data_IF_270639705238
#
_entry.id   IF_270639705238
#
_cell.length_a   1.000
_cell.length_b   1.000
_cell.length_c   1.000
_cell.angle_alpha   90.00
_cell.angle_beta   90.00
_cell.angle_gamma   90.00
#
_symmetry.space_group_name_H-M   'P 1'
#
loop_
_entity.id
_entity.type
_entity.pdbx_description
1 polymer ?
#
# COMPACT_ATOMS: atom_id res chain seq x y z
N UNK A 1 24.99 -8.91 -3.86
CA UNK A 1 25.10 -8.40 -2.59
C UNK A 1 23.79 -8.68 -2.34
N UNK A 2 23.41 -9.09 -0.76
CA UNK A 2 22.78 -9.55 0.28
C UNK A 2 21.71 -8.76 0.53
N UNK A 3 20.56 -8.50 0.08
CA UNK A 3 19.42 -7.49 1.03
C UNK A 3 19.44 -7.70 2.52
N UNK A 4 19.76 -6.14 3.15
CA UNK A 4 19.44 -5.99 4.31
C UNK A 4 18.32 -6.08 5.22
N UNK A 5 18.17 -6.84 6.78
CA UNK A 5 16.86 -6.87 7.55
C UNK A 5 16.45 -5.68 7.66
N UNK A 6 15.23 -5.07 7.70
CA UNK A 6 14.82 -4.20 8.19
C UNK A 6 15.43 -3.30 9.77
N UNK A 7 15.93 -4.30 10.46
CA UNK A 7 16.39 -3.38 12.18
C UNK A 7 17.82 -2.76 11.22
N UNK A 8 18.51 -3.06 10.29
CA UNK A 8 19.72 -2.86 9.62
C UNK A 8 19.69 -1.35 8.69
N UNK A 9 18.35 -1.35 8.25
CA UNK A 9 17.59 -0.05 7.06
C UNK A 9 17.29 0.77 8.48
N UNK A 10 16.43 0.51 9.36
CA UNK A 10 15.76 1.41 10.42
C UNK A 10 17.32 2.06 11.22
N UNK A 11 18.82 1.21 11.43
CA UNK A 11 19.57 2.04 11.88
C UNK A 11 20.48 3.09 11.05
N UNK A 12 19.89 2.74 9.92
CA UNK A 12 20.49 3.74 8.75
C UNK A 12 19.75 5.17 8.14
N UNK A 13 18.26 4.63 8.33
CA UNK A 13 17.60 5.89 8.53
C UNK A 13 17.44 6.41 9.59
N UNK A 14 17.97 6.11 11.00
CA UNK A 14 17.79 7.01 12.19
C UNK A 14 19.54 7.72 11.97
N UNK A 15 20.28 6.88 11.64
CA UNK A 15 21.80 8.04 11.27
C UNK A 15 21.32 8.84 9.86
N UNK A 16 20.79 9.50 9.54
CA UNK A 16 20.20 10.18 8.49
C UNK A 16 21.34 9.86 7.13
N UNK A 17 21.40 8.51 7.52
CA UNK A 17 22.07 7.82 5.42
C UNK A 17 20.62 7.35 5.25
N UNK A 18 20.92 7.24 3.37
CA UNK A 18 20.05 7.20 2.62
C UNK A 18 20.08 5.39 2.54
N UNK A 19 19.03 4.85 1.88
CA UNK A 19 18.79 3.13 1.74
C UNK A 19 18.19 2.89 0.38
N UNK A 20 18.26 2.18 -0.01
CA UNK A 20 17.87 1.66 -1.05
C UNK A 20 16.41 0.63 -0.74
N UNK A 21 15.53 0.89 -1.31
CA UNK A 21 13.88 0.15 -1.05
C UNK A 21 13.57 -0.12 -2.68
N UNK A 22 12.86 -1.70 -2.28
CA UNK A 22 12.64 -2.07 -4.08
C UNK A 22 11.17 -2.52 -3.44
N UNK A 23 10.26 -2.29 -4.51
CA UNK A 23 9.15 -3.25 -3.99
C UNK A 23 8.72 -4.46 -5.14
N UNK A 24 7.49 -5.14 -5.12
CA UNK A 24 7.68 -6.27 -5.93
C UNK A 24 7.62 -6.14 -7.25
N UNK A 25 7.81 -7.33 -7.76
CA UNK A 25 8.08 -8.06 -9.04
C UNK A 25 6.98 -7.81 -10.13
N UNK A 26 5.45 -7.72 -9.08
CA UNK A 26 4.35 -7.91 -10.58
C UNK A 26 3.73 -6.25 -9.67
N UNK A 27 4.19 -5.39 -8.92
CA UNK A 27 3.99 -4.00 -8.88
C UNK A 27 4.88 -3.03 -9.91
N UNK A 28 5.63 -2.45 -9.33
CA UNK A 28 6.49 -1.38 -10.53
C UNK A 28 7.79 -1.96 -10.57
N UNK A 29 8.13 -2.96 -9.63
CA UNK A 29 9.55 -3.58 -9.69
C UNK A 29 10.24 -2.80 -9.66
N UNK A 30 10.64 -1.51 -8.88
CA UNK A 30 11.69 -0.50 -9.02
C UNK A 30 12.27 -0.54 -7.57
N UNK A 31 13.21 0.70 -7.77
CA UNK A 31 14.27 0.82 -6.58
C UNK A 31 14.26 2.25 -6.26
N UNK A 32 13.73 2.73 -5.16
CA UNK A 32 13.98 4.50 -4.80
C UNK A 32 14.87 4.08 -3.84
N UNK A 33 15.84 5.53 -4.10
CA UNK A 33 16.48 5.99 -3.09
C UNK A 33 15.55 6.53 -1.75
N UNK A 34 15.67 6.07 -0.44
CA UNK A 34 15.09 6.73 0.78
C UNK A 34 16.13 7.21 1.93
N UNK A 35 15.43 8.06 2.15
CA UNK A 35 16.26 8.81 3.65
C UNK A 35 14.72 9.53 4.47
N UNK A 36 15.19 9.76 5.55
CA UNK A 36 14.38 10.58 6.53
C UNK A 36 14.20 12.25 5.82
N UNK A 37 13.32 12.93 6.09
CA UNK A 37 13.08 13.61 5.28
C UNK A 37 13.55 14.69 6.15
N UNK A 38 13.45 14.75 7.75
CA UNK A 38 14.56 15.85 8.65
C UNK A 38 15.66 15.86 8.33
N UNK A 39 16.53 15.26 7.68
CA UNK A 39 17.85 14.46 7.75
C UNK A 39 18.69 15.23 6.24
N UNK A 40 17.32 15.79 5.22
CA UNK A 40 18.07 15.70 3.80
C UNK A 40 19.26 17.02 3.77
N UNK A 41 19.72 17.33 3.25
CA UNK A 41 20.80 18.27 2.87
C UNK A 41 20.98 18.85 1.30
N UNK A 42 21.75 19.74 1.16
CA UNK A 42 21.63 19.82 -0.52
C UNK A 42 22.84 18.73 -0.98
N UNK A 43 23.55 18.18 -0.57
CA UNK A 43 24.32 16.91 -0.79
C UNK A 43 23.65 16.02 -0.96
N UNK A 44 22.34 15.33 -0.20
CA UNK A 44 21.54 14.43 -0.59
C UNK A 44 20.59 14.66 -1.71
N UNK A 45 20.16 15.81 -2.14
CA UNK A 45 19.49 15.89 -3.49
C UNK A 45 20.34 16.17 -4.06
N UNK A 46 21.13 16.52 -4.07
CA UNK A 46 22.47 16.84 -5.02
C UNK A 46 22.77 14.87 -6.13
N UNK A 47 23.13 13.87 -4.75
CA UNK A 47 23.36 12.72 -5.10
C UNK A 47 22.03 12.17 -5.70
N UNK A 48 20.88 12.28 -5.45
CA UNK A 48 19.50 11.83 -5.88
C UNK A 48 19.44 12.31 -7.30
N UNK A 49 19.34 13.43 -7.09
CA UNK A 49 19.21 14.22 -9.08
C UNK A 49 20.67 13.65 -9.61
N UNK A 50 21.67 13.40 -9.35
CA UNK A 50 22.98 13.05 -10.19
C UNK A 50 22.82 11.78 -10.43
N UNK A 51 22.54 10.98 -9.26
CA UNK A 51 23.14 9.19 -9.63
C UNK A 51 21.51 8.88 -9.73
N UNK A 52 20.78 8.67 -9.23
CA UNK A 52 19.17 8.17 -9.16
C UNK A 52 18.47 9.08 -10.50
N UNK A 53 18.52 10.26 -10.46
CA UNK A 53 18.08 10.71 -11.71
C UNK A 53 16.45 10.41 -11.52
N UNK A 54 15.95 10.27 -10.99
CA UNK A 54 14.20 10.13 -10.68
C UNK A 54 13.48 11.51 -10.20
N UNK A 55 12.13 11.79 -10.11
CA UNK A 55 11.50 12.76 -9.76
C UNK A 55 11.86 12.94 -7.85
N UNK A 56 12.24 13.34 -7.80
CA UNK A 56 12.50 13.96 -6.06
C UNK A 56 10.73 13.93 -5.45
N UNK A 57 10.52 13.21 -4.67
CA UNK A 57 9.07 13.27 -3.95
C UNK A 57 9.31 13.38 -2.59
N UNK A 58 8.27 13.64 -1.50
CA UNK A 58 8.05 14.12 -0.44
C UNK A 58 7.12 12.88 0.17
N UNK A 59 7.52 12.10 0.23
CA UNK A 59 6.37 11.50 1.01
C UNK A 59 6.16 11.90 2.55
N UNK A 60 4.67 12.34 3.00
CA UNK A 60 4.65 12.41 4.22
C UNK A 60 2.92 11.80 4.85
N UNK A 61 2.83 12.09 5.90
CA UNK A 61 1.85 11.20 6.80
C UNK A 61 0.66 12.40 6.71
N UNK A 62 -0.31 11.39 6.11
CA UNK A 62 -1.62 12.41 6.24
C UNK A 62 -1.74 13.90 7.04
N UNK A 63 -0.97 13.79 8.26
CA UNK A 63 -2.00 14.67 9.24
C UNK A 63 -0.63 15.52 9.33
N UNK A 64 0.80 15.72 8.37
CA UNK A 64 1.57 16.77 8.30
C UNK A 64 0.63 17.44 6.83
N UNK A 65 0.47 16.82 5.71
CA UNK A 65 -0.22 17.15 4.85
C UNK A 65 -1.65 18.38 5.07
N UNK A 66 -2.25 17.82 6.11
CA UNK A 66 -3.71 18.39 6.52
C UNK A 66 -3.10 19.59 6.82
N UNK A 67 -2.06 19.52 7.99
CA UNK A 67 -1.29 20.78 8.87
C UNK A 67 -0.91 21.84 7.90
N UNK A 68 -0.38 21.55 6.81
CA UNK A 68 -0.19 22.54 5.48
C UNK A 68 -1.12 22.57 4.76
N UNK A 69 -2.47 22.19 4.42
CA UNK A 69 -3.70 22.43 4.07
C UNK A 69 -3.23 22.34 2.50
N UNK A 70 -2.38 21.03 1.71
CA UNK A 70 -1.95 20.55 0.90
C UNK A 70 -3.40 20.51 0.12
N UNK A 71 -3.79 20.86 -0.92
CA UNK A 71 -4.94 19.84 -1.56
C UNK A 71 -4.04 18.75 -2.39
N UNK A 72 -5.23 17.74 -2.99
CA UNK A 72 -4.82 16.84 -3.78
C UNK A 72 -4.24 17.63 -5.13
N UNK A 73 -2.92 17.18 -6.39
CA UNK A 73 -2.95 17.52 -7.13
C UNK A 73 -4.01 17.19 -8.55
N UNK A 74 -4.89 16.10 -8.62
CA UNK A 74 -6.45 15.86 -9.21
C UNK A 74 -7.08 15.57 -8.18
N UNK A 75 -8.25 15.93 -8.68
CA UNK A 75 -9.60 15.73 -7.95
C UNK A 75 -10.15 13.91 -8.62
N UNK A 76 -9.74 13.62 -9.82
CA UNK A 76 -9.67 12.03 -10.49
C UNK A 76 -8.56 11.17 -10.34
N UNK A 77 -8.09 10.49 -9.56
CA UNK A 77 -6.64 9.96 -9.97
C UNK A 77 -6.56 8.88 -10.76
N UNK A 78 -5.68 9.27 -11.95
CA UNK A 78 -6.19 8.02 -12.79
C UNK A 78 -4.33 7.17 -12.88
N UNK A 79 -3.52 7.36 -12.07
CA UNK A 79 -2.44 6.80 -11.66
C UNK A 79 -2.57 5.21 -11.55
N UNK A 80 -2.05 4.87 -12.18
CA UNK A 80 -1.70 2.94 -12.55
C UNK A 80 -2.44 2.52 -11.06
N UNK A 81 -0.85 2.92 -9.78
CA UNK A 81 -0.96 2.56 -8.35
C UNK A 81 -1.43 3.42 -7.44
N UNK A 82 -2.27 4.23 -8.05
CA UNK A 82 -2.94 5.49 -7.28
C UNK A 82 -2.34 6.08 -5.99
N UNK A 83 -0.75 6.47 -6.85
CA UNK A 83 0.14 7.18 -6.34
C UNK A 83 -0.58 9.04 -5.92
N UNK A 84 -0.94 9.28 -4.46
CA UNK A 84 -1.56 10.55 -3.84
C UNK A 84 -0.64 11.68 -3.57
N UNK A 85 -0.41 12.21 -5.38
CA UNK A 85 0.43 13.91 -5.38
C UNK A 85 -0.80 14.53 -5.03
N UNK A 86 0.18 15.21 -3.73
CA UNK A 86 -0.54 16.62 -3.99
C UNK A 86 0.17 17.80 -4.64
N UNK A 87 -0.52 19.12 -4.91
CA UNK A 87 0.64 19.98 -5.29
C UNK A 87 1.67 20.26 -5.23
N UNK A 88 2.54 20.23 -6.42
CA UNK A 88 4.14 20.93 -5.84
C UNK A 88 4.12 21.89 -4.80
N UNK A 89 4.84 22.23 -4.36
CA UNK A 89 5.52 22.97 -3.00
C UNK A 89 6.85 23.70 -3.26
N UNK A 90 6.95 24.82 -2.93
CA UNK A 90 8.66 25.72 -2.01
C UNK A 90 8.19 26.18 -1.09
N UNK A 91 9.35 26.62 -0.69
CA UNK A 91 9.68 27.41 0.38
C UNK A 91 9.14 28.61 0.39
N UNK A 92 8.62 29.48 0.86
CA UNK A 92 8.08 30.51 0.85
C UNK A 92 9.03 31.81 1.29
N UNK A 93 10.49 31.24 1.77
CA UNK A 93 11.43 32.33 1.63
C UNK A 93 12.72 31.37 2.02
N UNK A 94 13.78 32.11 1.42
CA UNK A 94 14.78 31.68 1.84
C UNK A 94 15.49 30.82 0.38
N UNK A 95 14.74 30.55 -1.05
CA UNK A 95 15.14 30.20 -2.12
C UNK A 95 15.00 31.23 -3.29
N UNK A 96 16.01 31.20 -3.97
CA UNK A 96 15.97 31.55 -5.25
C UNK A 96 15.15 30.96 -6.56
N UNK A 97 15.84 30.35 -7.19
CA UNK A 97 14.63 29.96 -7.87
C UNK A 97 13.59 28.45 -7.70
N UNK A 98 14.22 28.09 -7.03
CA UNK A 98 13.74 26.46 -6.13
C UNK A 98 14.20 25.70 -6.76
N UNK A 99 14.65 25.07 -7.70
CA UNK A 99 14.87 23.78 -8.39
C UNK A 99 16.68 23.77 -7.69
N UNK A 100 17.14 24.48 -7.37
CA UNK A 100 18.21 24.09 -6.99
C UNK A 100 18.47 22.78 -5.78
N UNK A 101 19.25 22.20 -6.07
CA UNK A 101 19.92 21.30 -4.39
C UNK A 101 19.59 22.05 -3.26
N UNK A 102 20.27 23.43 -3.09
CA UNK A 102 19.80 23.87 -1.62
C UNK A 102 18.54 24.18 -1.41
N UNK A 103 18.07 24.81 -2.77
CA UNK A 103 16.70 25.45 -2.56
C UNK A 103 15.55 23.69 -2.04
N UNK A 104 15.83 22.94 -2.88
CA UNK A 104 14.92 21.52 -2.81
C UNK A 104 15.02 21.20 -1.65
N UNK A 105 16.42 21.26 -0.99
CA UNK A 105 16.73 20.80 0.15
C UNK A 105 15.99 21.89 1.50
N UNK A 106 16.30 22.70 1.17
CA UNK A 106 15.36 23.61 2.05
C UNK A 106 14.30 24.09 2.15
N UNK A 107 13.66 23.66 0.73
CA UNK A 107 12.17 23.27 0.84
C UNK A 107 11.41 22.21 1.77
N UNK A 108 12.18 21.38 1.41
CA UNK A 108 11.71 19.77 2.14
C UNK A 108 11.90 20.20 3.78
N UNK A 109 12.99 20.62 4.27
CA UNK A 109 13.07 21.31 5.66
C UNK A 109 12.27 22.05 6.24
N UNK A 110 11.85 22.85 5.40
CA UNK A 110 10.82 23.96 5.94
C UNK A 110 9.55 22.50 6.05
N UNK A 111 9.07 22.42 5.15
CA UNK A 111 7.69 21.59 4.98
C UNK A 111 7.80 20.70 6.50
N UNK A 112 8.81 19.97 6.40
CA UNK A 112 8.91 19.18 7.94
C UNK A 112 9.45 19.25 9.21
N UNK A 113 9.53 21.16 9.36
CA UNK A 113 9.57 21.46 10.67
C UNK A 113 8.29 21.43 11.37
N UNK A 114 8.89 21.08 13.05
CA UNK A 114 7.93 20.62 14.12
C UNK A 114 7.15 22.22 14.24
N UNK A 115 7.32 23.12 13.68
CA UNK A 115 6.77 24.90 13.91
C UNK A 115 6.02 24.93 12.27
N UNK A 116 6.40 24.25 11.42
CA UNK A 116 5.77 24.92 10.69
C UNK A 116 4.39 25.22 10.17
N UNK A 117 4.20 26.16 9.41
CA UNK A 117 2.92 26.84 9.33
C UNK A 117 2.11 27.09 7.62
N UNK A 118 1.35 26.99 7.37
CA UNK A 118 0.89 26.91 5.87
C UNK A 118 1.69 27.76 5.18
N UNK A 119 2.18 28.75 5.83
CA UNK A 119 2.36 30.39 4.88
C UNK A 119 4.08 30.12 4.64
N UNK A 120 4.35 29.31 5.60
CA UNK A 120 5.64 28.76 5.21
C UNK A 120 6.34 28.44 4.02
N UNK A 121 5.36 27.70 2.99
CA UNK A 121 5.32 27.09 2.06
C UNK A 121 4.44 27.55 0.76
N UNK A 122 4.68 27.84 -0.05
CA UNK A 122 3.83 28.09 -1.47
C UNK A 122 3.64 27.22 -2.34
N UNK A 123 3.25 27.54 -3.74
CA UNK A 123 2.44 26.85 -4.56
C UNK A 123 2.49 27.16 -5.58
N UNK A 124 2.79 26.56 -6.72
CA UNK A 124 3.61 25.51 -7.16
C UNK A 124 4.91 25.32 -7.18
N UNK A 125 5.68 24.52 -6.73
CA UNK A 125 7.03 24.33 -6.67
C UNK A 125 7.68 23.27 -7.43
N UNK A 126 9.04 22.88 -6.65
CA UNK A 126 9.78 21.88 -7.22
C UNK A 126 10.21 20.08 -6.60
N UNK A 127 9.51 20.52 -5.43
CA UNK A 127 9.04 19.47 -4.53
C UNK A 127 8.01 19.00 -4.87
N UNK A 128 7.69 17.72 -4.46
CA UNK A 128 5.82 16.98 -4.93
C UNK A 128 6.00 16.23 -3.51
N UNK A 129 4.95 16.67 -2.60
CA UNK A 129 4.50 16.30 -1.43
C UNK A 129 3.50 14.83 -2.09
N UNK A 130 3.82 13.65 -1.33
CA UNK A 130 2.95 12.53 -1.75
C UNK A 130 2.32 12.16 -0.15
N UNK A 131 0.68 11.86 -0.05
CA UNK A 131 0.14 11.46 0.87
C UNK A 131 0.14 10.14 0.84
N UNK A 132 0.76 9.77 1.97
CA UNK A 132 1.11 8.14 2.67
C UNK A 132 -0.70 8.10 2.65
N UNK A 133 -0.36 7.01 2.76
CA UNK A 133 -1.84 6.29 3.02
C UNK A 133 -1.46 5.53 4.59
N UNK A 134 -2.97 6.48 5.29
CA UNK A 134 -3.20 5.46 7.07
C UNK A 134 -2.86 4.37 6.85
N UNK A 135 -2.22 3.67 7.78
CA UNK A 135 -1.74 2.72 8.32
C UNK A 135 -0.61 2.39 7.37
N UNK A 136 -0.17 2.67 6.53
CA UNK A 136 1.32 2.58 5.75
C UNK A 136 1.67 1.56 5.31
N UNK A 137 2.38 0.61 4.87
CA UNK A 137 2.93 -0.45 3.84
C UNK A 137 1.94 -1.46 4.12
N UNK A 138 1.29 -1.44 5.39
CA UNK A 138 0.29 -2.27 5.94
C UNK A 138 -1.49 -2.16 5.14
N UNK A 139 -1.02 -1.66 4.30
CA UNK A 139 -2.57 -0.88 3.80
C UNK A 139 -2.21 -0.80 2.47
N UNK A 140 -1.37 0.05 1.80
CA UNK A 140 -0.56 -0.01 0.37
C UNK A 140 0.90 -0.08 0.23
N UNK A 141 1.13 -0.91 -0.20
CA UNK A 141 2.34 -1.77 -0.55
C UNK A 141 3.70 -0.71 -1.23
N UNK A 142 3.57 0.34 -1.12
CA UNK A 142 4.34 1.68 -2.12
C UNK A 142 5.50 2.25 -1.45
N UNK A 143 6.01 2.72 -2.30
CA UNK A 143 7.80 3.69 -1.98
C UNK A 143 6.89 4.71 -0.95
N UNK A 144 5.77 5.39 -1.26
CA UNK A 144 5.85 6.71 -0.57
C UNK A 144 5.25 6.02 0.85
N UNK A 145 4.47 5.36 1.74
CA UNK A 145 3.92 3.99 2.20
C UNK A 145 5.20 3.58 3.91
N UNK A 146 6.44 2.95 2.55
CA UNK A 146 7.30 2.66 3.21
C UNK A 146 8.32 3.99 3.42
N UNK A 147 8.41 4.97 2.89
CA UNK A 147 9.32 5.82 3.45
C UNK A 147 8.48 6.93 5.15
N UNK A 148 7.64 6.89 4.71
CA UNK A 148 6.36 7.69 5.80
C UNK A 148 6.92 5.99 7.24
N UNK A 149 6.76 4.82 6.77
CA UNK A 149 6.58 4.15 7.87
C UNK A 149 8.12 4.15 8.74
N UNK A 150 8.78 3.55 7.81
CA UNK A 150 10.05 3.46 8.11
C UNK A 150 11.23 4.74 8.93
N UNK A 151 10.27 6.27 8.59
CA UNK A 151 10.91 7.67 9.53
C UNK A 151 10.31 7.20 10.96
N UNK A 152 9.22 6.83 10.78
CA UNK A 152 8.12 6.60 12.37
C UNK A 152 8.85 6.18 13.02
N UNK A 153 9.01 4.62 12.34
CA UNK A 153 9.76 3.21 13.22
C UNK A 153 10.90 3.42 13.79
N UNK A 154 12.02 4.27 12.75
CA UNK A 154 13.20 5.48 13.45
C UNK A 154 12.73 5.97 14.79
N UNK A 155 11.84 6.23 14.76
CA UNK A 155 12.04 7.38 15.92
C UNK A 155 11.44 8.81 15.43
N UNK A 156 11.85 9.14 14.04
CA UNK A 156 11.36 10.50 13.74
C UNK A 156 10.31 10.69 12.92
N UNK A 157 9.92 12.28 12.50
CA UNK A 157 8.60 12.45 11.97
C UNK A 157 8.50 11.66 10.60
N UNK A 158 7.06 11.50 10.46
CA UNK A 158 6.32 10.58 9.81
C UNK A 158 6.58 11.52 7.74
N UNK A 159 7.94 11.51 7.80
CA UNK A 159 8.14 12.30 6.69
C UNK A 159 9.64 11.64 6.15
N UNK A 160 9.71 10.95 4.53
CA UNK A 160 10.51 10.49 4.01
C UNK A 160 11.05 11.60 2.50
N UNK A 161 11.96 11.58 2.26
CA UNK A 161 12.41 11.78 0.85
C UNK A 161 12.76 10.74 0.14
N UNK A 162 11.96 10.41 -1.60
CA UNK A 162 12.29 9.50 -2.12
C UNK A 162 12.47 9.87 -3.72
N UNK A 163 13.69 8.87 -4.09
CA UNK A 163 13.38 9.01 -5.70
C UNK A 163 13.96 8.09 -6.58
N UNK A 164 13.27 7.66 -7.47
CA UNK A 164 13.25 6.38 -8.17
C UNK A 164 14.85 6.34 -9.09
N UNK A 165 15.58 5.51 -8.99
CA UNK A 165 16.60 4.90 -9.58
C UNK A 165 16.51 4.54 -10.91
N UNK A 166 17.18 5.50 -12.21
CA UNK A 166 16.76 5.31 -13.15
C UNK A 166 18.88 4.85 -13.86
N UNK A 167 18.66 4.08 -14.94
CA UNK A 167 20.01 3.16 -14.99
C UNK A 167 20.58 4.55 -16.53
N UNK A 168 21.49 4.47 -17.04
CA UNK A 168 22.18 5.63 -17.81
C UNK A 168 21.24 5.84 -19.32
N UNK A 169 20.97 4.95 -19.59
CA UNK A 169 19.99 4.53 -21.13
C UNK A 169 18.51 5.00 -20.80
N UNK A 170 18.19 5.44 -19.27
CA UNK A 170 16.54 6.32 -18.92
C UNK A 170 15.48 4.94 -18.36
N UNK A 171 15.89 3.40 -18.75
CA UNK A 171 15.53 2.39 -18.26
C UNK A 171 15.26 2.45 -16.80
N UNK A 172 14.56 2.38 -16.25
CA UNK A 172 14.15 1.78 -14.48
C UNK A 172 15.41 0.70 -14.24
N UNK A 173 15.91 0.73 -13.02
CA UNK A 173 17.08 -0.01 -12.61
C UNK A 173 15.94 -1.19 -11.67
N UNK A 174 16.70 -2.09 -11.90
CA UNK A 174 16.15 -3.45 -11.29
C UNK A 174 17.00 -3.97 -10.46
N UNK A 175 16.48 -4.91 -9.85
CA UNK A 175 17.46 -5.54 -8.67
C UNK A 175 19.10 -5.91 -9.09
N UNK A 176 19.22 -6.44 -10.44
CA UNK A 176 20.53 -6.56 -10.69
C UNK A 176 21.63 -5.18 -10.19
N UNK A 177 21.31 -4.15 -11.43
CA UNK A 177 21.14 -2.72 -11.60
C UNK A 177 21.58 -2.21 -10.11
N UNK A 178 20.71 -2.09 -9.37
CA UNK A 178 20.29 -1.81 -7.70
C UNK A 178 21.29 -2.15 -7.14
N UNK A 179 21.40 -3.64 -7.20
CA UNK A 179 22.76 -4.33 -6.62
C UNK A 179 24.11 -4.12 -6.68
N UNK A 180 24.28 -3.35 -8.14
CA UNK A 180 25.45 -2.99 -8.30
C UNK A 180 25.66 -1.42 -7.72
N UNK A 181 24.44 -0.71 -7.95
CA UNK A 181 24.62 0.96 -7.42
C UNK A 181 24.64 1.03 -6.04
N UNK A 182 24.02 -0.08 -5.22
CA UNK A 182 24.66 0.00 -3.63
C UNK A 182 25.74 -0.79 -3.70
N UNK A 183 26.46 -1.16 -4.03
CA UNK A 183 27.86 -1.47 -3.87
C UNK A 183 28.64 -0.35 -4.01
N UNK A 184 28.19 0.39 -5.20
CA UNK A 184 29.32 1.39 -5.85
C UNK A 184 29.08 2.45 -4.62
N UNK A 185 28.14 2.59 -4.36
CA UNK A 185 27.42 3.99 -3.51
C UNK A 185 28.04 3.67 -2.22
N UNK A 186 27.92 2.30 -1.30
CA UNK A 186 28.08 1.96 0.17
C UNK A 186 26.51 1.79 0.49
N UNK A 187 25.44 1.63 -0.08
CA UNK A 187 23.98 2.13 0.12
C UNK A 187 23.64 0.36 0.45
N UNK A 188 22.24 0.36 1.20
CA UNK A 188 21.97 -0.80 2.13
C UNK A 188 20.52 -1.43 0.79
N UNK A 189 19.83 -2.61 0.74
CA UNK A 189 18.95 -2.61 -0.06
C UNK A 189 18.25 -3.01 1.22
N UNK A 190 16.78 -2.64 1.34
CA UNK A 190 15.69 -3.25 1.67
C UNK A 190 14.38 -3.50 0.86
N UNK A 191 13.74 -4.49 1.20
CA UNK A 191 12.09 -4.52 0.41
C UNK A 191 11.10 -4.09 0.82
N UNK A 192 10.23 -3.91 -0.03
CA UNK A 192 8.47 -3.40 0.96
C UNK A 192 8.28 -4.83 1.56
N UNK A 193 8.40 -6.01 0.58
CA UNK A 193 7.51 -7.02 1.34
C UNK A 193 8.09 -7.41 2.90
N UNK A 194 9.79 -7.24 3.32
CA UNK A 194 9.99 -7.69 4.50
C UNK A 194 10.09 -6.77 5.73
N UNK A 195 9.64 -5.55 4.88
CA UNK A 195 9.32 -4.18 6.09
C UNK A 195 7.66 -4.83 6.50
N UNK A 196 6.59 -5.18 5.37
CA UNK A 196 5.19 -5.65 5.79
C UNK A 196 5.74 -6.87 6.52
N UNK A 197 6.22 -7.61 6.56
CA UNK A 197 6.42 -9.04 7.10
C UNK A 197 7.36 -8.40 8.94
N UNK A 198 7.81 -7.45 8.91
CA UNK A 198 8.57 -7.10 9.74
C UNK A 198 7.06 -5.78 10.57
N UNK A 199 6.70 -5.58 9.90
CA UNK A 199 4.95 -4.66 10.82
C UNK A 199 4.32 -5.55 11.08
N UNK A 200 4.16 -6.83 10.87
CA UNK A 200 2.95 -7.80 10.51
C UNK A 200 3.09 -8.65 12.14
N UNK A 201 3.98 -8.80 11.84
CA UNK A 201 4.59 -9.54 13.63
C UNK A 201 4.65 -8.84 14.53
N UNK A 202 4.56 -7.49 14.67
CA UNK A 202 4.47 -6.34 15.65
C UNK A 202 2.99 -5.54 15.95
N UNK A 203 2.43 -5.71 14.90
CA UNK A 203 1.47 -5.09 14.32
C UNK A 203 0.24 -5.42 13.69
N UNK A 204 -1.02 -4.97 14.58
CA UNK A 204 -2.41 -5.86 13.87
C UNK A 204 -3.50 -4.52 13.57
N UNK A 205 -3.81 -4.17 12.20
CA UNK A 205 -4.54 -2.84 11.82
C UNK A 205 -6.49 -3.51 12.06
N UNK A 206 -6.35 -4.61 12.85
CA UNK A 206 -7.27 -5.38 12.68
C UNK A 206 -7.61 -6.08 14.51
N UNK A 207 -8.87 -5.74 15.00
CA UNK A 207 -9.27 -6.01 15.93
C UNK A 207 -10.25 -7.28 15.82
N UNK A 208 -9.96 -8.25 16.55
CA UNK A 208 -10.98 -10.07 16.23
C UNK A 208 -11.65 -8.96 17.49
N UNK A 209 -13.67 -8.94 17.18
CA UNK A 209 -14.50 -8.70 17.96
C UNK A 209 -15.63 -10.47 18.40
N UNK A 210 -15.06 -11.21 17.47
CA UNK A 210 -16.61 -11.99 17.67
C UNK A 210 -15.78 -13.54 16.92
N UNK A 211 -16.46 -14.85 17.07
CA UNK A 211 -15.59 -16.04 16.77
C UNK A 211 -17.38 -16.76 16.71
N UNK A 212 -17.82 -17.14 16.13
CA UNK A 212 -19.20 -18.13 16.05
C UNK A 212 -19.71 -19.30 15.39
N UNK A 213 -20.14 -19.78 15.21
CA UNK A 213 -21.21 -20.93 14.21
C UNK A 213 -21.97 -20.32 14.31
N UNK A 214 -22.36 -20.38 12.65
CA UNK A 214 -23.53 -19.82 12.31
C UNK A 214 -24.01 -20.81 11.02
N UNK A 215 -25.46 -20.76 10.95
CA UNK A 215 -25.77 -21.81 10.13
C UNK A 215 -26.88 -21.08 9.21
N UNK A 216 -26.47 -21.20 8.15
CA UNK A 216 -26.86 -20.67 6.45
C UNK A 216 -27.52 -21.50 5.87
N UNK A 217 -28.06 -21.14 4.63
CA UNK A 217 -28.65 -22.21 3.58
C UNK A 217 -27.51 -22.57 2.63
N UNK A 218 -26.04 -22.10 2.64
CA UNK A 218 -25.05 -22.42 1.80
C UNK A 218 -24.61 -23.37 2.92
N UNK A 219 -24.90 -23.81 3.88
CA UNK A 219 -23.88 -24.45 5.06
C UNK A 219 -23.63 -24.21 6.33
N UNK A 220 -22.81 -24.49 7.08
CA UNK A 220 -22.08 -24.24 8.28
C UNK A 220 -20.99 -23.57 8.28
N UNK A 221 -20.54 -22.27 8.90
CA UNK A 221 -19.57 -21.34 9.09
C UNK A 221 -19.13 -21.25 10.23
N UNK A 222 -18.31 -20.99 10.73
CA UNK A 222 -17.22 -20.49 11.43
C UNK A 222 -17.17 -18.82 11.25
N UNK A 223 -18.28 -18.01 11.81
CA UNK A 223 -17.97 -16.50 11.54
C UNK A 223 -16.94 -16.07 12.61
N UNK A 224 -15.76 -15.24 12.00
CA UNK A 224 -15.13 -14.16 12.42
C UNK A 224 -15.29 -12.84 12.03
N UNK A 225 -15.07 -12.14 13.29
CA UNK A 225 -15.19 -10.73 13.10
C UNK A 225 -14.42 -10.00 13.40
N UNK A 226 -14.25 -9.17 12.57
CA UNK A 226 -12.31 -8.09 12.43
C UNK A 226 -13.37 -6.65 12.33
N UNK A 227 -12.78 -5.59 13.04
CA UNK A 227 -12.79 -3.82 13.04
C UNK A 227 -11.38 -3.67 12.71
N UNK A 228 -11.32 -3.14 11.40
CA UNK A 228 -10.45 -1.76 10.84
C UNK A 228 -10.27 -0.83 12.35
N UNK A 229 -9.09 -0.96 13.10
CA UNK A 229 -8.91 0.22 14.09
C UNK A 229 -8.67 1.51 13.42
N UNK A 230 -8.33 1.49 12.07
CA UNK A 230 -8.39 3.14 11.36
C UNK A 230 -9.32 4.15 11.39
N UNK A 231 -10.57 2.77 10.53
CA UNK A 231 -11.44 3.53 10.27
C UNK A 231 -12.81 3.04 10.70
N UNK A 232 -12.69 1.98 11.69
CA UNK A 232 -13.72 1.39 12.49
C UNK A 232 -15.11 0.29 11.69
N UNK A 233 -14.48 0.71 10.30
CA UNK A 233 -14.70 -0.43 9.41
C UNK A 233 -15.10 -2.01 10.25
N UNK A 234 -16.46 -2.87 10.38
CA UNK A 234 -16.16 -4.40 10.39
C UNK A 234 -16.68 -5.04 9.36
N UNK A 235 -15.10 -6.00 9.41
CA UNK A 235 -15.18 -6.96 7.78
C UNK A 235 -15.83 -8.51 8.57
N UNK A 236 -16.26 -9.16 7.78
CA UNK A 236 -16.82 -10.85 8.44
C UNK A 236 -15.48 -11.93 7.35
N UNK A 237 -15.43 -12.74 8.38
CA UNK A 237 -15.00 -13.94 7.84
C UNK A 237 -15.90 -15.16 7.86
N UNK A 238 -16.16 -15.62 6.59
CA UNK A 238 -16.61 -17.43 6.96
C UNK A 238 -16.32 -18.21 6.63
N UNK A 239 -15.59 -18.95 7.70
CA UNK A 239 -14.29 -19.73 7.38
C UNK A 239 -15.00 -21.29 7.41
N UNK A 240 -14.82 -21.76 6.42
CA UNK A 240 -15.33 -23.71 6.37
C UNK A 240 -13.47 -24.51 6.99
N UNK A 241 -13.88 -25.42 7.34
CA UNK A 241 -12.83 -26.03 7.55
C UNK A 241 -11.56 -25.70 8.59
N UNK A 242 -10.58 -25.96 8.92
CA UNK A 242 -9.79 -25.30 9.51
C UNK A 242 -8.49 -24.87 8.99
N UNK A 243 -8.14 -23.53 8.43
CA UNK A 243 -7.37 -23.42 7.72
C UNK A 243 -6.00 -23.85 7.92
N UNK A 244 -5.06 -23.83 7.76
CA UNK A 244 -3.12 -24.25 8.44
C UNK A 244 -2.41 -24.22 7.23
N UNK A 245 -1.24 -23.39 7.65
CA UNK A 245 -0.60 -22.83 7.33
C UNK A 245 0.38 -24.26 5.71
N UNK A 246 -0.01 -25.54 6.04
CA UNK A 246 0.56 -26.31 5.37
C UNK A 246 -0.74 -27.13 4.26
N UNK A 247 -1.72 -26.14 4.41
CA UNK A 247 -3.12 -26.44 3.82
C UNK A 247 -3.45 -25.74 2.84
N UNK A 248 -3.72 -26.28 0.90
CA UNK A 248 -4.26 -25.24 0.76
C UNK A 248 -5.71 -24.51 0.72
N UNK A 249 -6.23 -23.38 0.87
CA UNK A 249 -7.01 -22.96 1.21
C UNK A 249 -8.32 -22.34 0.28
N UNK A 250 -8.94 -22.50 -0.21
CA UNK A 250 -10.76 -21.73 -1.20
C UNK A 250 -10.25 -20.15 -0.74
N UNK A 251 -9.86 -19.31 -1.31
CA UNK A 251 -10.89 -18.17 -1.14
C UNK A 251 -11.17 -17.38 -1.41
N UNK A 252 -12.08 -16.59 -1.19
CA UNK A 252 -12.69 -15.66 -1.67
C UNK A 252 -12.87 -14.29 -1.02
N UNK A 253 -12.51 -13.05 -1.37
CA UNK A 253 -12.32 -11.41 -1.09
C UNK A 253 -13.85 -11.31 -1.98
N UNK A 254 -14.64 -10.87 -0.86
CA UNK A 254 -15.94 -10.02 -1.94
C UNK A 254 -16.02 -8.77 -0.91
N UNK A 255 -15.49 -7.80 -2.31
CA UNK A 255 -15.88 -6.12 -2.34
C UNK A 255 -16.27 -5.64 -3.31
N UNK A 256 -16.96 -4.07 -3.21
CA UNK A 256 -17.95 -4.01 -1.36
C UNK A 256 -19.19 -5.29 -1.15
N UNK A 257 -19.30 -5.62 0.16
CA UNK A 257 -20.02 -6.34 0.47
C UNK A 257 -21.63 -5.49 0.65
N UNK A 258 -22.47 -5.56 -0.17
CA UNK A 258 -23.57 -5.19 -0.33
C UNK A 258 -25.16 -5.90 -0.72
N UNK A 259 -26.51 -5.07 -0.03
CA UNK A 259 -27.85 -5.50 -0.35
C UNK A 259 -27.90 -6.19 -1.99
N UNK A 260 -26.74 -5.62 -3.11
CA UNK A 260 -27.26 -5.91 -4.26
C UNK A 260 -26.61 -6.99 -4.25
N UNK A 261 -25.48 -7.35 -3.98
CA UNK A 261 -25.22 -9.12 -3.99
C UNK A 261 -25.74 -10.35 -4.24
N UNK A 262 -27.38 -9.80 -3.50
CA UNK A 262 -28.15 -11.08 -3.41
C UNK A 262 -29.12 -10.33 -4.13
N UNK A 263 -29.52 -9.12 -4.81
CA UNK A 263 -30.80 -8.79 -5.93
C UNK A 263 -30.05 -9.20 -6.90
N UNK A 264 -28.97 -8.84 -7.38
CA UNK A 264 -28.59 -9.05 -8.72
C UNK A 264 -27.25 -10.03 -8.81
N UNK A 265 -27.78 -10.97 -8.90
CA UNK A 265 -26.67 -12.27 -8.79
C UNK A 265 -25.49 -12.04 -9.31
N UNK A 266 -26.00 -11.55 -11.16
CA UNK A 266 -25.20 -11.77 -12.40
C UNK A 266 -24.75 -9.98 -12.54
N UNK A 267 -23.87 -9.57 -11.17
CA UNK A 267 -23.35 -8.40 -10.89
C UNK A 267 -22.24 -8.60 -11.20
N UNK A 268 -20.89 -7.23 -11.29
CA UNK A 268 -19.84 -7.69 -12.42
C UNK A 268 -18.76 -8.28 -11.56
N UNK A 269 -18.91 -9.32 -10.53
CA UNK A 269 -17.96 -9.81 -9.85
C UNK A 269 -18.17 -10.98 -10.33
N UNK A 270 -16.55 -11.84 -10.83
CA UNK A 270 -16.83 -13.07 -11.58
C UNK A 270 -16.98 -14.40 -10.48
N UNK A 271 -17.67 -14.08 -9.88
CA UNK A 271 -18.41 -14.96 -8.62
C UNK A 271 -19.05 -14.08 -8.13
N UNK A 272 -20.08 -15.05 -7.85
CA UNK A 272 -21.69 -14.08 -6.92
C UNK A 272 -21.11 -14.68 -5.73
N UNK A 273 -21.81 -13.70 -4.93
CA UNK A 273 -21.81 -14.66 -3.32
C UNK A 273 -22.53 -15.38 -2.83
N UNK A 274 -23.67 -16.16 -3.39
CA UNK A 274 -23.96 -17.44 -2.83
C UNK A 274 -23.26 -18.76 -3.82
N UNK A 275 -22.71 -18.13 -5.16
CA UNK A 275 -21.98 -18.84 -5.33
C UNK A 275 -20.60 -19.49 -4.58
N UNK A 276 -19.88 -18.51 -4.44
CA UNK A 276 -18.60 -18.89 -3.62
C UNK A 276 -19.02 -19.03 -2.25
N UNK A 277 -20.09 -18.86 -1.47
CA UNK A 277 -20.31 -19.57 -0.20
C UNK A 277 -20.75 -21.21 -0.65
N UNK A 278 -21.70 -21.56 -1.64
CA UNK A 278 -21.72 -22.77 -2.07
C UNK A 278 -20.33 -23.80 -2.64
N UNK A 279 -19.11 -23.15 -2.88
CA UNK A 279 -18.32 -23.62 -3.93
C UNK A 279 -17.20 -23.80 -2.50
N UNK A 280 -16.97 -22.81 -1.81
CA UNK A 280 -16.47 -22.99 -0.40
C UNK A 280 -16.78 -23.93 0.63
N UNK A 281 -17.96 -24.12 0.62
CA UNK A 281 -18.42 -24.71 1.74
C UNK A 281 -18.12 -26.29 0.94
N UNK A 282 -18.17 -26.65 -0.63
CA UNK A 282 -17.77 -27.96 -1.09
C UNK A 282 -16.50 -28.08 -0.47
N UNK A 283 -15.80 -27.30 -0.50
CA UNK A 283 -14.28 -27.81 -0.06
C UNK A 283 -13.40 -28.44 1.28
N UNK A 284 -12.62 -28.88 1.53
CA UNK A 284 -12.62 -29.33 2.82
C UNK A 284 -11.67 -28.00 3.87
N UNK A 285 -10.93 -26.51 2.83
CA UNK A 285 -11.00 -25.71 3.69
C UNK A 285 -11.06 -24.49 3.00
N UNK A 286 -12.00 -23.49 3.20
CA UNK A 286 -12.13 -22.32 2.51
C UNK A 286 -12.51 -21.06 3.36
N UNK A 287 -12.27 -20.05 2.64
CA UNK A 287 -12.70 -18.72 3.52
C UNK A 287 -13.24 -17.80 2.40
N UNK A 288 -14.78 -17.20 3.09
CA UNK A 288 -14.98 -16.03 2.31
C UNK A 288 -14.97 -14.53 3.00
N UNK A 289 -14.35 -13.85 2.59
CA UNK A 289 -13.94 -12.22 3.61
C UNK A 289 -15.05 -11.68 2.38
N UNK A 290 -15.74 -11.05 3.40
CA UNK A 290 -16.68 -10.27 2.84
C UNK A 290 -16.10 -8.61 4.35
N UNK A 291 -15.55 -8.07 2.62
CA UNK A 291 -15.32 -6.36 3.13
C UNK A 291 -16.40 -5.46 2.84
N UNK A 292 -16.92 -4.94 3.67
CA UNK A 292 -17.96 -4.14 4.40
C UNK A 292 -17.44 -2.84 4.47
N UNK A 293 -17.53 -2.03 3.25
CA UNK A 293 -17.59 -0.62 3.21
C UNK A 293 -19.34 0.24 3.05
N UNK A 294 -19.06 1.39 3.90
CA UNK A 294 -20.10 2.29 3.73
C UNK A 294 -20.67 2.81 2.81
N UNK A 295 -21.98 2.00 1.81
CA UNK A 295 -21.96 2.44 0.93
C UNK A 295 -23.38 3.46 1.06
N UNK A 296 -22.34 5.04 0.57
CA UNK A 296 -23.44 5.88 0.36
C UNK A 296 -24.20 6.18 -1.07
N UNK A 297 -25.20 6.83 -1.20
CA UNK A 297 -26.09 6.64 -2.27
C UNK A 297 -26.03 7.22 -3.27
N UNK A 298 -24.67 7.94 -3.45
CA UNK A 298 -23.96 8.03 -4.97
C UNK A 298 -22.97 7.13 -5.02
N UNK A 299 -22.49 5.69 -4.50
CA UNK A 299 -22.00 4.44 -4.74
C UNK A 299 -23.10 3.87 -5.17
N UNK A 300 -24.31 3.35 -4.70
CA UNK A 300 -25.10 2.87 -4.72
C UNK A 300 -25.55 3.09 -6.36
N UNK A 301 -26.31 4.28 -5.98
CA UNK A 301 -26.40 4.65 -7.80
C UNK A 301 -25.53 4.20 -8.87
N UNK A 302 -24.29 4.24 -8.48
CA UNK A 302 -23.15 4.14 -9.57
C UNK A 302 -23.08 2.74 -10.13
N UNK A 303 -23.69 2.27 -9.13
CA UNK A 303 -23.74 0.03 -9.19
C UNK A 303 -25.08 0.02 -10.15
N UNK A 304 -26.09 1.04 -9.96
CA UNK A 304 -27.04 0.64 -10.73
C UNK A 304 -27.17 1.42 -12.02
N UNK A 305 -26.52 2.14 -12.62
CA UNK A 305 -26.37 2.78 -13.85
C UNK A 305 -25.93 2.23 -14.92
N UNK A 306 -26.77 2.13 -15.84
CA UNK A 306 -25.73 1.11 -16.96
C UNK A 306 -24.36 1.18 -17.63
N UNK A 307 -23.56 0.22 -17.21
CA UNK A 307 -22.11 -0.03 -17.41
C UNK A 307 -21.55 1.15 -18.96
N UNK A 308 -20.82 1.23 -18.81
CA UNK A 308 -20.28 2.09 -20.13
C UNK A 308 -19.07 1.15 -20.18
N UNK A 309 -18.99 0.53 -21.50
CA UNK A 309 -17.87 -0.29 -21.51
C UNK A 309 -16.48 -0.57 -21.12
N UNK A 310 -16.26 0.47 -20.84
CA UNK A 310 -14.40 0.73 -20.85
C UNK A 310 -13.88 1.38 -18.98
N UNK A 311 -14.66 0.78 -18.21
CA UNK A 311 -14.16 1.01 -16.79
C UNK A 311 -13.82 -0.36 -16.19
N UNK A 312 -12.25 -0.78 -16.63
CA UNK A 312 -11.91 -2.16 -15.44
C UNK A 312 -11.65 -1.43 -14.40
N UNK A 313 -12.58 -1.61 -13.52
CA UNK A 313 -12.94 -1.36 -11.90
C UNK A 313 -11.71 -1.79 -11.81
N UNK A 314 -10.57 -0.32 -11.20
CA UNK A 314 -9.56 -0.37 -10.39
C UNK A 314 -10.16 -1.01 -9.33
N UNK A 315 -9.16 -1.61 -8.69
CA UNK A 315 -9.31 -2.60 -7.02
C UNK A 315 -8.36 -1.62 -6.36
N UNK A 316 -9.15 -1.14 -5.10
CA UNK A 316 -8.46 -0.38 -4.34
C UNK A 316 -7.38 -1.35 -3.38
N UNK A 317 -6.14 -0.46 -3.38
CA UNK A 317 -4.78 -1.23 -2.77
C UNK A 317 -4.77 -1.48 -0.98
N UNK A 318 -5.69 -0.44 -0.95
CA UNK A 318 -6.20 -0.47 0.70
C UNK A 318 -7.18 -1.75 1.49
N UNK A 319 -7.70 -1.69 0.53
CA UNK A 319 -9.17 -2.75 0.99
C UNK A 319 -8.01 -4.71 0.75
N UNK A 320 -6.82 -4.73 -0.24
CA UNK A 320 -5.69 -5.61 0.01
C UNK A 320 -5.38 -5.87 1.40
N UNK A 321 -4.94 -4.82 2.02
CA UNK A 321 -3.87 -4.91 3.12
C UNK A 321 -4.80 -5.40 4.52
N UNK A 322 -6.29 -4.79 3.98
CA UNK A 322 -7.39 -5.81 4.90
C UNK A 322 -7.63 -6.98 5.01
N UNK A 323 -7.62 -7.82 3.72
CA UNK A 323 -7.77 -8.96 3.06
C UNK A 323 -6.88 -9.82 3.55
N UNK A 324 -5.27 -9.27 3.14
CA UNK A 324 -4.29 -10.13 3.65
C UNK A 324 -4.19 -10.49 5.00
N UNK A 325 -4.58 -9.28 5.98
CA UNK A 325 -4.02 -9.31 7.26
C UNK A 325 -5.29 -10.10 7.98
N UNK A 326 -6.52 -10.20 7.42
CA UNK A 326 -7.78 -11.41 8.09
C UNK A 326 -7.53 -12.71 7.65
N UNK A 327 -6.69 -13.04 6.41
CA UNK A 327 -6.23 -14.32 5.91
C UNK A 327 -4.98 -14.46 6.63
N UNK A 328 -4.16 -13.58 7.07
CA UNK A 328 -2.99 -13.85 7.64
C UNK A 328 -3.35 -14.46 9.45
N UNK A 329 -4.07 -13.64 10.29
CA UNK A 329 -5.10 -14.36 11.26
C UNK A 329 -5.31 -15.59 11.10
N UNK A 330 -6.07 -15.47 10.15
CA UNK A 330 -6.97 -17.17 9.98
C UNK A 330 -5.84 -18.38 9.44
N UNK A 331 -4.03 -18.21 9.75
CA UNK A 331 -3.34 -19.22 9.61
C UNK A 331 -3.36 -19.60 8.02
N UNK A 332 -3.87 -18.92 6.95
CA UNK A 332 -3.80 -19.46 5.22
C UNK A 332 -2.53 -18.84 5.20
N UNK A 333 -1.87 -19.78 4.43
CA UNK A 333 -0.43 -19.47 3.63
C UNK A 333 -0.97 -19.88 2.10
N UNK A 334 -1.52 -20.50 2.15
CA UNK A 334 -1.35 -21.55 0.42
C UNK A 334 -2.60 -21.26 0.18
N UNK A 335 -3.49 -20.21 -0.70
CA UNK A 335 -4.62 -20.20 -1.01
C UNK A 335 -4.89 -20.32 -2.77
N UNK A 336 -5.94 -20.47 -3.15
CA UNK A 336 -6.51 -21.20 -4.07
C UNK A 336 -7.59 -19.90 -4.61
N UNK A 337 -7.59 -18.78 -5.56
CA UNK A 337 -8.63 -18.04 -5.53
C UNK A 337 -9.91 -17.95 -6.11
N UNK A 338 -10.95 -17.77 -5.93
CA UNK A 338 -12.11 -17.73 -6.26
C UNK A 338 -12.59 -16.51 -7.26
N UNK A 339 -12.28 -15.98 -8.34
CA UNK A 339 -11.79 -15.37 -9.27
C UNK A 339 -11.19 -15.48 -10.62
N UNK A 340 -10.64 -14.25 -11.69
CA UNK A 340 -10.10 -14.31 -12.36
C UNK A 340 -8.74 -13.90 -12.18
N UNK A 341 -7.96 -14.95 -13.20
CA UNK A 341 -6.10 -13.90 -12.54
C UNK A 341 -6.05 -12.63 -12.78
N UNK A 342 -5.53 -12.23 -11.84
CA UNK A 342 -5.13 -10.74 -11.78
C UNK A 342 -3.82 -10.77 -10.91
N UNK A 343 -3.05 -9.74 -11.10
CA UNK A 343 -2.01 -9.07 -10.11
C UNK A 343 -2.53 -8.78 -8.91
N UNK A 344 -1.96 -10.08 -7.67
CA UNK A 344 -2.72 -9.25 -6.29
C UNK A 344 -1.39 -9.29 -5.73
N UNK A 345 -0.85 -7.54 -6.10
CA UNK A 345 0.38 -7.30 -5.88
C UNK A 345 0.83 -7.48 -3.99
N UNK A 346 2.19 -7.77 -3.83
CA UNK A 346 2.45 -7.37 -2.25
C UNK A 346 2.31 -8.45 -1.00
N UNK A 347 1.25 -9.63 -1.30
CA UNK A 347 0.78 -10.88 -0.41
C UNK A 347 1.70 -11.33 -0.43
N UNK A 348 3.03 -11.84 -0.49
CA UNK A 348 4.15 -12.24 -0.27
C UNK A 348 4.64 -11.52 1.14
N UNK A 349 4.61 -10.32 1.26
CA UNK A 349 4.89 -9.40 2.44
C UNK A 349 4.23 -10.11 3.76
N UNK A 350 2.59 -10.58 4.03
CA UNK A 350 1.88 -10.92 4.58
C UNK A 350 1.82 -12.42 4.68
N UNK A 351 3.28 -13.21 3.69
CA UNK A 351 3.04 -14.41 4.14
C UNK A 351 2.13 -15.62 3.36
N UNK A 352 1.65 -14.74 2.38
CA UNK A 352 0.39 -15.14 1.46
C UNK A 352 1.13 -15.60 0.33
N UNK A 353 0.30 -17.25 -0.42
CA UNK A 353 0.97 -17.65 -1.75
C UNK A 353 -0.30 -17.97 -2.61
N UNK A 354 -0.86 -17.11 -3.49
CA UNK A 354 -1.43 -17.84 -4.62
C UNK A 354 -1.01 -18.89 -5.67
N UNK A 355 -1.31 -19.94 -5.17
CA UNK A 355 -1.22 -21.14 -6.21
C UNK A 355 -1.99 -21.41 -6.87
N UNK A 356 -3.19 -20.79 -7.17
CA UNK A 356 -3.82 -20.70 -8.29
C UNK A 356 -5.66 -20.01 -7.96
N UNK A 357 -6.36 -19.49 -9.44
CA UNK A 357 -7.19 -19.59 -9.84
C UNK A 357 -8.31 -20.67 -9.99
N UNK A 358 -9.52 -20.08 -9.61
CA UNK A 358 -10.82 -20.83 -10.15
C UNK A 358 -11.77 -20.06 -10.62
N UNK A 359 -12.10 -19.69 -11.84
CA UNK A 359 -13.16 -19.16 -12.46
C UNK A 359 -14.59 -20.10 -12.23
N UNK A 360 -15.35 -19.00 -12.08
CA UNK A 360 -16.92 -19.67 -12.55
C UNK A 360 -16.52 -20.69 -14.14
N UNK A 361 -17.25 -21.53 -13.92
CA UNK A 361 -17.00 -22.53 -15.44
C UNK A 361 -18.67 -21.90 -15.78
N UNK A 362 -18.36 -21.04 -17.10
CA UNK A 362 -19.60 -20.69 -18.24
C UNK A 362 -20.39 -21.73 -18.54
#
# INVERSE_FOLDING_TARGET
MQISTIPEILADIKAGKMVIITDAEDRENEGDLVMAAQFVTPEAINFMIKHARGLVCLPMESALIDKLGLPMMTQHNGAQYGTNFTVSIEAANGISTGISAADRAHTIQTAVSANVQPEDIVQPGHIFPLRAQKGGVLMRTGHTEAAVDLAQMAGLSGAGVICEIINDDGTMSRMPELQEFAKQHGLKIGTIADLIEYRSRTESLLEEMGDTMIHTEWGDFRQRVYVDKLNGETHLALVKGNPTEATETLVRVHEPFSAMDFIQPDSSHSWSLPQALQRVQAAENGVVILLHRTEDGAALLSRTAPKKPSQTKKWDSKMYGIGAQILANLNVKKMRVLGTPSALNGLTGFGLEIVGFEEVNQ
#
